data_IF_362899929421
#
_entry.id   IF_362899929421
#
_cell.length_a   1.000
_cell.length_b   1.000
_cell.length_c   1.000
_cell.angle_alpha   90.00
_cell.angle_beta   90.00
_cell.angle_gamma   90.00
#
_symmetry.space_group_name_H-M   'P 1'
#
loop_
_entity.id
_entity.type
_entity.pdbx_description
1 polymer ?
#
# COMPACT_ATOMS: atom_id res chain seq x y z
N UNK A 1 60.85 -4.12 5.80
CA UNK A 1 60.18 -4.10 7.14
C UNK A 1 59.56 -3.19 7.56
N UNK A 2 59.51 -1.91 7.74
CA UNK A 2 58.89 -0.78 8.27
C UNK A 2 57.34 -0.68 7.29
N UNK A 3 57.64 -0.86 5.70
CA UNK A 3 56.35 -0.77 4.79
C UNK A 3 55.72 -2.30 5.17
N UNK A 4 56.02 -3.32 5.26
CA UNK A 4 55.47 -4.65 4.93
C UNK A 4 54.45 -4.27 6.51
N UNK A 5 54.92 -4.07 7.86
CA UNK A 5 54.48 -4.08 8.95
C UNK A 5 53.65 -2.84 8.48
N UNK A 6 52.97 -1.52 7.92
CA UNK A 6 52.33 -0.60 7.74
C UNK A 6 51.16 -1.40 6.76
N UNK A 7 51.13 -2.34 5.61
CA UNK A 7 50.51 -2.92 4.68
C UNK A 7 50.03 -3.79 5.71
N UNK A 8 50.59 -4.48 6.57
CA UNK A 8 49.44 -5.83 7.08
C UNK A 8 48.84 -4.94 8.22
N UNK A 9 49.51 -3.75 8.89
CA UNK A 9 48.39 -3.26 9.99
C UNK A 9 47.15 -2.42 9.46
N UNK A 10 47.42 -1.93 7.71
CA UNK A 10 46.27 -1.22 7.05
C UNK A 10 44.91 -2.43 6.49
N UNK A 11 45.71 -3.70 6.21
CA UNK A 11 44.83 -5.11 5.86
C UNK A 11 43.52 -5.23 7.36
N UNK A 12 44.30 -5.22 8.32
CA UNK A 12 43.96 -5.93 9.76
C UNK A 12 42.78 -4.71 10.00
N UNK A 13 43.46 -3.43 9.44
CA UNK A 13 41.96 -2.42 10.20
C UNK A 13 41.05 -2.52 9.25
N UNK A 14 41.33 -2.49 7.59
CA UNK A 14 40.29 -2.77 6.89
C UNK A 14 39.31 -3.93 7.09
N UNK A 15 39.64 -5.33 7.19
CA UNK A 15 39.14 -6.51 7.59
C UNK A 15 38.20 -6.01 9.28
N UNK A 16 38.74 -5.38 9.91
CA UNK A 16 38.08 -4.84 10.81
C UNK A 16 37.05 -4.01 11.04
N UNK A 17 37.43 -3.32 9.94
CA UNK A 17 36.22 -2.28 9.81
C UNK A 17 35.42 -2.92 8.62
N UNK A 18 35.36 -3.98 7.93
CA UNK A 18 34.31 -4.83 7.44
C UNK A 18 33.68 -5.42 7.83
N UNK A 19 34.29 -6.08 8.89
CA UNK A 19 33.73 -7.08 9.70
C UNK A 19 32.58 -6.23 10.79
N UNK A 20 33.09 -5.27 11.14
CA UNK A 20 32.11 -4.34 11.74
C UNK A 20 31.06 -3.39 10.56
N UNK A 21 30.96 -3.38 9.94
CA UNK A 21 30.43 -3.25 8.63
C UNK A 21 29.23 -3.82 8.25
N UNK A 22 29.87 -5.32 8.23
CA UNK A 22 28.78 -6.98 8.34
C UNK A 22 27.75 -6.72 9.41
N UNK A 23 28.52 -6.87 10.87
CA UNK A 23 27.83 -6.49 12.06
C UNK A 23 26.94 -5.70 11.80
N UNK A 24 26.96 -4.39 11.67
CA UNK A 24 25.91 -3.51 11.37
C UNK A 24 25.24 -3.54 10.46
N UNK A 25 25.25 -4.12 9.07
CA UNK A 25 24.05 -4.73 8.50
C UNK A 25 23.21 -5.77 8.52
N UNK A 26 23.62 -6.16 9.98
CA UNK A 26 22.63 -7.44 10.13
C UNK A 26 21.78 -6.90 11.59
N UNK A 27 22.14 -5.73 12.31
CA UNK A 27 21.61 -5.50 13.37
C UNK A 27 19.92 -4.19 12.54
N UNK A 28 19.21 -5.28 13.52
CA UNK A 28 17.86 -4.70 13.03
C UNK A 28 16.73 -3.89 13.93
N UNK A 29 17.23 -3.82 15.25
CA UNK A 29 16.64 -3.52 16.17
C UNK A 29 15.33 -2.32 16.19
N UNK A 30 14.57 -2.99 16.55
CA UNK A 30 13.13 -1.83 16.44
C UNK A 30 13.38 -0.93 17.17
N UNK A 31 13.18 0.87 17.19
CA UNK A 31 12.95 1.63 17.80
C UNK A 31 11.15 1.30 18.42
N UNK A 32 10.79 2.06 20.00
CA UNK A 32 9.50 2.14 20.49
C UNK A 32 8.45 2.95 19.08
N UNK A 33 7.47 2.20 19.60
CA UNK A 33 6.09 2.42 18.60
C UNK A 33 5.83 3.73 18.45
N UNK A 34 5.71 4.13 17.67
CA UNK A 34 4.77 5.95 17.52
C UNK A 34 3.78 5.82 16.56
N UNK A 35 2.95 4.82 16.29
CA UNK A 35 2.32 4.84 15.41
C UNK A 35 1.14 5.65 16.23
N UNK A 36 0.03 6.41 15.58
CA UNK A 36 -0.93 6.72 15.62
C UNK A 36 -2.04 6.25 16.08
N UNK A 37 -2.48 5.42 17.25
CA UNK A 37 -3.98 4.48 17.51
C UNK A 37 -4.57 4.71 18.38
N UNK A 38 -4.92 6.45 18.31
CA UNK A 38 -5.87 6.83 18.99
C UNK A 38 -7.39 6.56 18.20
N UNK A 39 -8.59 6.87 19.37
CA UNK A 39 -9.52 6.27 18.57
C UNK A 39 -10.08 7.79 17.98
N UNK A 40 -10.83 7.17 16.69
CA UNK A 40 -10.92 7.42 15.51
C UNK A 40 -12.46 8.23 15.49
N UNK A 41 -12.70 9.34 14.73
CA UNK A 41 -13.96 10.07 14.97
C UNK A 41 -14.54 9.13 13.64
N UNK A 42 -15.62 8.35 13.67
CA UNK A 42 -16.43 7.54 12.81
C UNK A 42 -17.63 8.36 12.44
N UNK A 43 -17.39 8.40 10.73
CA UNK A 43 -18.88 9.03 10.22
C UNK A 43 -19.59 8.57 9.47
N UNK A 44 -20.62 8.23 10.18
CA UNK A 44 -21.90 7.04 9.93
C UNK A 44 -22.98 7.65 9.03
N UNK A 45 -23.01 7.23 7.60
CA UNK A 45 -24.41 7.32 6.85
C UNK A 45 -25.09 6.33 6.72
N UNK A 46 -26.34 6.75 6.67
CA UNK A 46 -27.72 5.82 6.63
C UNK A 46 -28.11 5.18 7.94
N UNK A 47 -29.08 3.70 7.31
CA UNK A 47 -29.48 3.31 8.98
C UNK A 47 -28.77 1.60 9.08
N UNK A 48 -28.92 1.20 9.72
CA UNK A 48 -28.01 -0.50 9.86
C UNK A 48 -29.29 -1.49 9.34
N UNK A 49 -28.92 -1.91 8.44
CA UNK A 49 -29.93 -3.03 7.93
C UNK A 49 -29.66 -4.78 7.15
N UNK A 50 -30.22 -5.03 6.71
CA UNK A 50 -29.49 -6.59 6.06
C UNK A 50 -28.74 -6.79 4.96
N UNK A 51 -29.08 -5.56 4.09
CA UNK A 51 -28.22 -5.34 3.38
C UNK A 51 -26.82 -5.40 2.64
N UNK A 52 -25.88 -4.59 4.58
CA UNK A 52 -24.31 -4.76 4.31
C UNK A 52 -24.56 -3.11 4.15
N UNK A 53 -22.96 -2.84 4.51
CA UNK A 53 -22.46 -1.67 4.05
C UNK A 53 -20.89 -1.52 3.85
N UNK A 54 -20.61 -0.56 2.95
CA UNK A 54 -19.17 -0.25 3.03
C UNK A 54 -18.97 0.38 3.78
N UNK A 55 -17.32 0.28 4.41
CA UNK A 55 -16.43 0.82 5.32
C UNK A 55 -15.18 1.39 4.71
N UNK A 56 -14.71 2.29 4.73
CA UNK A 56 -13.29 3.06 4.48
C UNK A 56 -12.70 3.76 5.43
N UNK A 57 -11.44 2.87 5.78
CA UNK A 57 -10.53 3.55 6.41
C UNK A 57 -9.51 4.36 6.06
N UNK A 58 -9.45 5.96 6.00
CA UNK A 58 -8.82 6.97 6.15
C UNK A 58 -7.75 7.31 6.93
N UNK A 59 -6.32 6.86 6.96
CA UNK A 59 -5.34 7.13 7.58
C UNK A 59 -4.11 7.41 7.17
N UNK A 60 -3.46 7.93 7.86
CA UNK A 60 -1.71 8.64 7.85
C UNK A 60 -1.01 7.70 7.86
N UNK A 61 -0.23 6.56 6.80
CA UNK A 61 0.93 5.15 7.21
C UNK A 61 1.85 6.41 7.08
N UNK A 62 2.78 6.06 8.57
CA UNK A 62 4.16 6.60 8.64
C UNK A 62 5.50 5.69 8.51
N UNK A 63 6.40 5.68 8.60
CA UNK A 63 7.15 4.99 8.44
C UNK A 63 7.05 3.91 9.33
N UNK A 64 7.02 4.16 10.53
CA UNK A 64 7.22 3.32 11.57
C UNK A 64 5.92 1.85 11.87
N UNK A 65 4.67 2.33 11.12
CA UNK A 65 3.87 1.19 10.72
C UNK A 65 4.48 -0.04 9.81
N UNK A 66 5.44 0.36 8.88
CA UNK A 66 5.96 -0.41 8.04
C UNK A 66 7.23 -0.92 8.79
N UNK A 67 7.92 -0.75 9.95
CA UNK A 67 9.02 -1.08 10.54
C UNK A 67 8.59 -3.30 10.68
N UNK A 68 7.57 -3.84 10.86
CA UNK A 68 7.44 -4.90 10.68
C UNK A 68 5.76 -5.02 10.62
N UNK A 69 5.69 -6.14 9.94
CA UNK A 69 4.43 -6.54 9.73
C UNK A 69 3.52 -6.82 11.09
N UNK A 70 3.41 -6.79 12.18
CA UNK A 70 3.04 -7.28 12.92
C UNK A 70 2.10 -5.56 13.53
N UNK A 71 3.10 -4.75 13.04
CA UNK A 71 2.58 -3.35 13.48
C UNK A 71 1.85 -2.14 12.75
N UNK A 72 1.93 -2.84 11.08
CA UNK A 72 0.80 -2.60 10.06
C UNK A 72 -0.42 -2.91 10.73
N UNK A 73 -0.20 -4.53 10.83
CA UNK A 73 -1.54 -5.39 11.04
C UNK A 73 -2.21 -4.75 12.23
N UNK A 74 -1.34 -3.91 13.48
CA UNK A 74 -1.75 -3.54 14.73
C UNK A 74 -3.36 -2.59 14.33
N UNK A 75 -2.35 -1.65 13.73
CA UNK A 75 -2.80 -0.17 13.06
C UNK A 75 -4.34 -0.56 12.78
N UNK A 76 -4.47 -1.30 11.11
CA UNK A 76 -5.58 -1.74 10.54
C UNK A 76 -6.57 -2.07 11.34
N UNK A 77 -6.23 -3.43 12.31
CA UNK A 77 -6.74 -4.23 13.16
C UNK A 77 -7.45 -3.15 14.47
N UNK A 78 -6.78 -2.22 14.95
CA UNK A 78 -7.18 -1.08 15.37
C UNK A 78 -8.73 -0.54 15.30
N UNK A 79 -8.49 -0.30 13.99
CA UNK A 79 -9.28 0.84 12.84
C UNK A 79 -10.63 -0.28 13.31
N UNK A 80 -10.67 -1.82 12.66
CA UNK A 80 -11.44 -2.69 12.28
C UNK A 80 -12.43 -3.05 13.65
N UNK A 81 -11.55 -2.85 15.10
CA UNK A 81 -11.87 -3.52 16.17
C UNK A 81 -12.67 -2.15 16.37
N UNK A 82 -12.59 -1.14 16.50
CA UNK A 82 -13.77 0.11 16.79
C UNK A 82 -14.66 0.12 15.80
N UNK A 83 -14.52 -0.30 14.46
CA UNK A 83 -15.82 -0.40 14.14
C UNK A 83 -16.89 -1.76 14.25
N UNK A 84 -16.67 -2.64 14.55
CA UNK A 84 -16.51 -3.79 15.29
C UNK A 84 -17.64 -3.41 16.17
N UNK A 85 -16.77 -2.69 17.35
CA UNK A 85 -17.23 -2.47 18.69
C UNK A 85 -18.96 -1.28 18.45
N UNK A 86 -18.12 -0.47 17.26
CA UNK A 86 -19.91 -0.03 16.76
C UNK A 86 -21.06 -0.20 16.07
N UNK A 87 -20.47 -2.06 15.90
CA UNK A 87 -21.52 -2.93 15.35
C UNK A 87 -21.99 -2.39 13.22
N UNK A 88 -20.29 -2.02 12.89
CA UNK A 88 -20.56 -1.88 11.94
C UNK A 88 -20.11 -3.06 11.02
N UNK A 89 -19.64 -3.97 11.32
CA UNK A 89 -19.11 -4.97 10.68
C UNK A 89 -19.98 -6.40 10.25
N UNK A 90 -19.92 -7.23 9.55
CA UNK A 90 -20.95 -8.05 9.25
C UNK A 90 -20.41 -9.16 7.81
N UNK A 91 -20.99 -9.97 7.60
CA UNK A 91 -19.94 -10.69 6.50
C UNK A 91 -20.47 -10.18 5.26
N UNK A 92 -21.66 -9.24 5.41
CA UNK A 92 -21.84 -8.11 3.94
C UNK A 92 -21.02 -7.16 4.04
N UNK A 93 -20.18 -6.81 4.98
CA UNK A 93 -19.30 -5.54 5.03
C UNK A 93 -18.15 -5.77 3.67
N UNK A 94 -18.00 -4.61 3.09
CA UNK A 94 -17.05 -4.23 2.45
C UNK A 94 -16.08 -2.67 2.61
N UNK A 95 -15.32 -3.45 2.94
CA UNK A 95 -14.13 -2.77 3.95
C UNK A 95 -13.08 -1.93 3.06
N UNK A 96 -12.58 -0.79 2.57
CA UNK A 96 -11.94 -0.06 1.98
C UNK A 96 -10.67 0.27 2.20
N UNK A 97 -9.80 0.26 2.18
CA UNK A 97 -8.31 0.60 2.46
C UNK A 97 -7.32 1.95 1.54
N UNK A 98 -6.43 2.80 1.91
CA UNK A 98 -6.23 3.70 1.06
C UNK A 98 -5.36 2.87 0.02
N UNK A 99 -5.17 4.00 -0.81
CA UNK A 99 -4.26 3.35 -2.23
C UNK A 99 -2.61 3.41 -1.35
N UNK A 100 -2.06 2.60 -2.08
CA UNK A 100 -0.37 2.50 -1.92
C UNK A 100 -0.27 1.84 -0.39
N UNK A 101 -1.28 1.35 0.47
CA UNK A 101 -0.99 0.87 1.86
C UNK A 101 0.10 -0.20 1.83
N UNK A 102 -0.07 -1.03 0.27
CA UNK A 102 0.94 -2.37 0.31
C UNK A 102 2.47 -2.28 -0.41
N UNK A 103 2.27 -0.44 -0.47
CA UNK A 103 3.69 -0.37 -1.96
C UNK A 103 4.32 -0.56 -0.70
N UNK A 104 4.24 0.50 0.71
CA UNK A 104 5.50 0.77 1.86
C UNK A 104 5.77 -0.23 2.47
N UNK A 105 5.11 -2.01 2.19
CA UNK A 105 6.33 -2.78 2.68
C UNK A 105 7.69 -3.43 1.95
N UNK A 106 7.78 -2.72 1.01
CA UNK A 106 9.33 -2.53 0.75
C UNK A 106 10.22 -1.94 1.75
N UNK A 107 9.80 -1.36 2.79
CA UNK A 107 10.55 -0.77 4.07
C UNK A 107 10.10 -2.30 5.20
N UNK A 108 9.50 -3.57 5.17
CA UNK A 108 9.41 -4.29 5.97
C UNK A 108 10.55 -5.09 6.60
N UNK A 109 10.91 -4.71 7.84
CA UNK A 109 12.45 -5.30 8.33
C UNK A 109 13.70 -4.76 8.41
N UNK A 110 13.75 -3.68 7.19
CA UNK A 110 14.51 -2.94 7.01
C UNK A 110 14.99 -1.99 8.35
N UNK A 111 16.61 -1.20 8.62
CA UNK A 111 16.57 -0.60 9.32
C UNK A 111 16.14 0.64 10.00
N UNK A 112 15.97 0.65 11.08
CA UNK A 112 16.02 2.43 11.84
C UNK A 112 16.00 3.20 11.10
N UNK A 113 17.42 3.18 10.06
CA UNK A 113 17.44 4.30 9.14
C UNK A 113 16.86 4.88 7.98
N UNK A 114 16.16 3.76 7.55
CA UNK A 114 15.23 3.83 6.31
C UNK A 114 13.85 4.66 6.89
N UNK A 115 13.70 3.96 8.20
CA UNK A 115 12.48 4.49 8.84
C UNK A 115 12.42 5.99 9.34
N UNK A 116 13.70 6.65 9.79
CA UNK A 116 13.43 7.55 10.06
C UNK A 116 14.15 9.37 9.11
N UNK A 117 14.23 8.35 7.81
CA UNK A 117 14.56 8.64 6.55
C UNK A 117 13.79 9.77 6.38
N UNK A 118 13.39 11.06 5.88
CA UNK A 118 12.19 11.84 5.26
C UNK A 118 11.73 12.03 4.11
N UNK A 119 12.37 11.17 3.42
CA UNK A 119 12.85 11.60 1.84
C UNK A 119 12.84 9.68 1.11
N UNK A 120 12.12 9.77 0.40
CA UNK A 120 12.35 8.22 -0.27
C UNK A 120 13.56 8.43 -1.06
N UNK A 121 14.38 9.15 -1.32
CA UNK A 121 16.03 8.77 -1.84
C UNK A 121 16.41 8.89 -0.81
N UNK A 122 16.32 9.40 0.65
CA UNK A 122 17.30 8.88 1.74
C UNK A 122 16.93 7.37 2.11
N UNK A 123 15.70 6.86 2.56
CA UNK A 123 14.90 5.80 2.53
C UNK A 123 15.73 4.77 1.55
N UNK A 124 15.93 4.89 0.29
CA UNK A 124 16.37 3.74 -0.71
C UNK A 124 17.94 3.91 -0.53
N UNK A 125 18.51 5.31 0.08
CA UNK A 125 20.31 5.07 -0.32
C UNK A 125 20.55 4.37 1.28
N UNK A 126 19.90 4.59 2.30
CA UNK A 126 20.02 3.55 3.59
C UNK A 126 19.54 1.89 3.19
N UNK A 127 18.33 2.01 2.43
CA UNK A 127 18.43 0.03 2.15
C UNK A 127 19.55 -0.43 1.71
N UNK A 128 19.87 0.70 0.06
CA UNK A 128 21.33 -0.01 -1.01
C UNK A 128 22.65 0.08 0.32
N UNK A 129 22.59 0.48 0.98
CA UNK A 129 23.87 0.73 1.93
C UNK A 129 23.76 -0.38 3.07
N UNK A 130 22.37 -0.67 3.69
CA UNK A 130 21.93 -1.83 4.46
C UNK A 130 22.32 -3.55 3.76
N UNK A 131 21.96 -3.06 2.60
CA UNK A 131 21.42 -4.59 1.86
C UNK A 131 22.44 -4.90 0.70
N UNK A 132 24.29 -4.31 0.70
CA UNK A 132 25.42 -4.04 -0.24
C UNK A 132 24.79 -5.47 -1.00
N UNK A 133 24.86 -7.33 -0.69
CA UNK A 133 24.74 -8.12 -1.69
C UNK A 133 23.92 -8.03 -2.61
N UNK A 134 22.27 -7.78 -2.44
CA UNK A 134 21.15 -7.26 -2.99
C UNK A 134 21.46 -6.40 -4.44
N UNK A 135 21.75 -5.40 -3.43
CA UNK A 135 21.66 -3.98 -4.56
C UNK A 135 22.99 -4.89 -5.48
N UNK A 136 24.23 -5.03 -5.07
CA UNK A 136 25.11 -4.90 -6.43
C UNK A 136 25.01 -6.43 -7.52
N UNK A 137 23.57 -7.42 -6.96
CA UNK A 137 23.50 -7.86 -7.94
C UNK A 137 21.96 -7.45 -8.77
N UNK A 138 21.90 -6.14 -8.23
CA UNK A 138 20.50 -5.36 -9.08
C UNK A 138 21.15 -4.13 -9.80
N UNK A 139 22.52 -4.40 -10.11
CA UNK A 139 23.59 -3.26 -10.82
C UNK A 139 23.20 -3.01 -12.31
N UNK A 140 22.54 -3.99 -13.30
CA UNK A 140 23.03 -3.67 -14.76
C UNK A 140 21.52 -2.33 -14.57
N UNK A 141 22.31 -1.60 -15.08
CA UNK A 141 21.84 -0.33 -16.01
C UNK A 141 20.60 0.34 -14.91
N UNK A 142 21.19 0.77 -13.26
CA UNK A 142 20.26 1.95 -12.35
C UNK A 142 21.24 3.34 -12.35
N UNK A 143 21.33 4.58 -13.50
CA UNK A 143 21.10 5.35 -13.00
C UNK A 143 19.57 6.17 -13.57
N UNK A 144 19.87 7.00 -12.64
CA UNK A 144 18.81 7.40 -12.07
C UNK A 144 18.01 7.14 -10.83
N UNK A 145 16.93 8.72 -9.81
CA UNK A 145 16.74 8.27 -9.33
C UNK A 145 15.46 7.17 -9.42
N UNK A 146 14.53 7.77 -10.62
CA UNK A 146 13.57 6.57 -10.89
C UNK A 146 13.65 5.49 -10.86
N UNK A 147 14.93 4.94 -11.63
CA UNK A 147 15.05 3.82 -11.69
C UNK A 147 15.70 3.04 -10.36
N UNK A 148 16.08 4.15 -9.42
CA UNK A 148 16.14 3.41 -8.02
C UNK A 148 15.21 2.60 -7.01
N UNK A 149 13.99 3.88 -7.19
CA UNK A 149 12.98 2.93 -6.61
C UNK A 149 12.07 2.06 -7.49
N UNK A 150 12.47 2.56 -8.26
CA UNK A 150 11.99 0.47 -8.93
C UNK A 150 13.01 -0.55 -8.96
N UNK A 151 13.90 -0.24 -8.88
CA UNK A 151 14.97 -1.12 -8.42
C UNK A 151 14.66 -1.59 -7.09
N UNK A 152 14.22 -1.38 -5.96
CA UNK A 152 14.32 -1.53 -4.39
C UNK A 152 12.80 -2.09 -4.59
N UNK A 153 11.54 -1.65 -5.17
CA UNK A 153 10.45 -2.32 -5.48
C UNK A 153 10.66 -3.71 -5.83
N UNK A 154 11.30 -3.98 -6.92
CA UNK A 154 11.80 -5.38 -7.69
C UNK A 154 12.32 -6.33 -6.84
N UNK A 155 13.39 -5.89 -5.56
CA UNK A 155 14.40 -6.54 -5.27
C UNK A 155 13.40 -6.89 -3.90
N UNK A 156 12.52 -6.40 -3.17
CA UNK A 156 11.80 -6.63 -2.28
C UNK A 156 9.89 -7.51 -2.55
N UNK A 157 9.78 -7.33 -3.60
CA UNK A 157 8.60 -7.67 -4.61
C UNK A 157 7.89 -8.57 -3.62
N UNK A 158 9.09 -10.07 -3.83
CA UNK A 158 8.30 -11.43 -3.38
C UNK A 158 7.64 -11.26 -1.98
N UNK A 159 8.48 -10.29 -1.22
CA UNK A 159 8.31 -10.42 0.10
C UNK A 159 7.30 -9.38 0.50
N UNK A 160 6.96 -8.37 -0.30
CA UNK A 160 6.03 -7.33 -0.40
C UNK A 160 4.59 -8.25 -0.89
N UNK A 161 4.43 -8.88 -1.84
CA UNK A 161 3.87 -9.82 -2.31
C UNK A 161 2.72 -10.92 -1.19
N UNK A 162 4.28 -11.28 -0.93
CA UNK A 162 3.92 -12.16 0.75
C UNK A 162 2.99 -11.90 2.07
N UNK A 163 3.80 -10.59 2.25
CA UNK A 163 3.28 -9.98 3.34
C UNK A 163 1.98 -9.32 3.42
N UNK A 164 1.94 -8.54 1.67
CA UNK A 164 0.73 -8.03 1.82
C UNK A 164 -0.80 -8.92 1.87
N UNK A 165 -0.58 -10.27 0.96
CA UNK A 165 -1.56 -10.84 1.51
C UNK A 165 -1.92 -11.32 3.00
N UNK A 166 -1.04 -11.56 3.66
CA UNK A 166 -0.71 -12.55 5.05
C UNK A 166 -1.50 -10.93 5.91
N UNK A 167 -0.91 -10.02 5.86
CA UNK A 167 -1.46 -8.88 6.62
C UNK A 167 -3.19 -8.34 6.27
N UNK A 168 -3.41 -8.53 4.87
CA UNK A 168 -4.63 -7.84 4.63
C UNK A 168 -5.92 -9.48 4.72
N UNK A 169 -5.52 -10.20 4.40
CA UNK A 169 -6.30 -11.29 4.36
C UNK A 169 -6.18 -11.81 5.38
N UNK A 170 -5.30 -11.60 6.40
CA UNK A 170 -5.06 -11.84 7.97
C UNK A 170 -6.61 -11.29 8.77
N UNK A 171 -6.57 -9.46 8.53
CA UNK A 171 -7.67 -8.55 8.52
C UNK A 171 -9.24 -9.22 8.55
N UNK A 172 -9.13 -9.74 6.83
CA UNK A 172 -10.53 -10.48 6.39
C UNK A 172 -11.19 -11.24 6.43
N UNK A 173 -9.89 -12.46 7.03
CA UNK A 173 -10.75 -13.39 8.01
C UNK A 173 -10.86 -13.15 9.90
N UNK A 174 -9.79 -12.33 10.40
CA UNK A 174 -10.05 -11.92 11.74
C UNK A 174 -11.29 -11.13 11.98
N UNK A 175 -12.09 -10.20 10.96
CA UNK A 175 -13.29 -9.54 11.51
C UNK A 175 -14.41 -10.27 10.47
N UNK A 176 -14.19 -11.38 9.60
CA UNK A 176 -15.22 -11.87 8.30
C UNK A 176 -16.18 -10.87 7.70
N UNK A 177 -14.99 -10.30 7.01
CA UNK A 177 -15.46 -9.11 6.28
C UNK A 177 -14.92 -9.50 4.60
N UNK A 178 -15.36 -8.52 3.88
CA UNK A 178 -14.66 -8.21 2.44
C UNK A 178 -14.14 -7.35 2.40
N UNK A 179 -12.47 -7.45 2.02
CA UNK A 179 -11.66 -6.43 2.68
C UNK A 179 -10.97 -5.76 0.71
N UNK A 180 -10.68 -4.57 0.61
CA UNK A 180 -10.35 -4.42 -0.48
C UNK A 180 -9.29 -3.61 0.00
N UNK A 181 -8.06 -4.44 -0.12
CA UNK A 181 -7.16 -4.19 0.30
C UNK A 181 -6.04 -2.56 0.16
N UNK A 182 -6.72 -1.82 -0.55
CA UNK A 182 -5.76 -0.71 -1.18
C UNK A 182 -5.46 -0.78 -2.43
N UNK A 183 -4.14 -0.51 -2.76
CA UNK A 183 -3.15 -0.80 -3.76
C UNK A 183 -1.67 -1.64 -3.13
N UNK A 184 -0.75 -2.03 -4.19
CA UNK A 184 0.21 -2.37 -3.95
C UNK A 184 1.22 -2.11 -5.28
N UNK A 185 2.28 -2.03 -5.66
CA UNK A 185 3.44 -1.71 -6.60
C UNK A 185 4.25 -2.99 -7.08
N UNK A 186 3.59 -3.97 -7.54
CA UNK A 186 4.58 -5.32 -7.77
C UNK A 186 5.52 -4.90 -9.44
N UNK A 187 6.02 -6.38 -9.42
CA UNK A 187 6.52 -6.47 -11.09
C UNK A 187 5.69 -7.68 -11.49
N UNK A 188 5.00 -6.98 -12.80
CA UNK A 188 4.00 -8.11 -13.72
C UNK A 188 3.53 -8.84 -12.82
N UNK A 189 2.01 -8.53 -11.44
CA UNK A 189 1.76 -8.71 -10.44
C UNK A 189 0.69 -9.80 -11.35
N UNK A 190 0.78 -11.04 -10.46
CA UNK A 190 -0.13 -12.04 -11.16
C UNK A 190 -1.24 -13.20 -9.98
N UNK A 191 -2.26 -13.18 -9.84
CA UNK A 191 -2.95 -14.72 -8.93
C UNK A 191 -2.69 -15.89 -9.95
N UNK A 192 -1.80 -16.65 -9.21
CA UNK A 192 -1.95 -18.10 -9.66
C UNK A 192 -2.08 -18.98 -7.60
N UNK A 193 -3.11 -20.01 -8.15
CA UNK A 193 -3.97 -21.05 -7.07
C UNK A 193 -3.94 -20.28 -6.23
N UNK A 194 -4.87 -18.86 -6.30
CA UNK A 194 -4.98 -18.19 -4.68
C UNK A 194 -3.85 -17.48 -3.91
N UNK A 195 -2.75 -17.17 -4.67
CA UNK A 195 -1.47 -16.93 -4.41
C UNK A 195 -1.18 -15.35 -5.12
N UNK A 196 -0.83 -14.31 -4.64
CA UNK A 196 -0.20 -13.10 -5.37
C UNK A 196 1.12 -13.15 -5.70
N UNK A 197 1.43 -13.36 -6.92
CA UNK A 197 2.58 -13.80 -7.47
C UNK A 197 3.55 -12.83 -8.24
N UNK A 198 4.57 -12.50 -8.47
CA UNK A 198 5.14 -11.72 -9.33
C UNK A 198 6.13 -12.18 -10.22
N UNK A 199 5.71 -11.31 -11.73
CA UNK A 199 6.58 -11.59 -13.10
C UNK A 199 7.92 -10.92 -13.46
N UNK A 200 8.37 -11.33 -14.37
CA UNK A 200 9.19 -10.67 -15.30
C UNK A 200 8.73 -9.39 -15.99
N UNK A 201 8.74 -8.42 -15.72
CA UNK A 201 8.17 -6.92 -16.43
C UNK A 201 7.99 -5.91 -15.66
N UNK A 202 7.26 -5.05 -16.23
CA UNK A 202 7.33 -3.90 -15.54
C UNK A 202 6.85 -3.84 -14.64
N UNK A 203 6.87 -2.65 -13.49
CA UNK A 203 5.88 -2.42 -12.06
C UNK A 203 4.67 -2.10 -12.60
N UNK A 204 3.46 -2.48 -11.88
CA UNK A 204 2.04 -2.30 -12.05
C UNK A 204 1.65 -2.07 -10.81
N UNK A 205 0.56 -1.33 -10.87
CA UNK A 205 0.01 -0.69 -9.34
C UNK A 205 -1.55 -1.57 -9.24
N UNK A 206 -1.46 -2.79 -8.23
CA UNK A 206 -2.69 -3.34 -8.25
C UNK A 206 -3.35 -3.38 -7.15
N UNK A 207 -4.48 -3.90 -6.92
CA UNK A 207 -5.62 -4.12 -5.95
C UNK A 207 -5.47 -5.15 -5.96
N UNK A 208 -5.95 -5.96 -4.89
CA UNK A 208 -6.66 -7.60 -4.30
C UNK A 208 -7.52 -7.26 -3.52
N UNK A 209 -8.83 -7.82 -3.19
CA UNK A 209 -9.64 -7.89 -2.90
C UNK A 209 -9.53 -9.19 -1.84
N UNK A 210 -9.93 -9.26 -0.23
CA UNK A 210 -10.04 -10.67 -0.09
C UNK A 210 -11.24 -10.82 0.72
N UNK A 211 -11.76 -12.18 0.67
CA UNK A 211 -13.47 -12.79 1.42
C UNK A 211 -13.22 -12.60 2.54
N UNK A 212 -14.37 -13.08 3.31
CA UNK A 212 -14.27 -13.06 5.47
C UNK A 212 -13.26 -14.72 5.43
N UNK A 213 -12.78 -15.26 4.86
CA UNK A 213 -11.49 -16.79 4.81
C UNK A 213 -10.75 -15.82 5.05
N UNK A 214 -10.35 -14.73 3.88
CA UNK A 214 -8.88 -14.64 3.79
C UNK A 214 -8.31 -14.69 2.76
N UNK A 215 -9.08 -15.33 1.75
CA UNK A 215 -8.76 -15.95 0.41
C UNK A 215 -8.65 -14.81 -0.63
N UNK A 216 -8.13 -14.35 -1.52
CA UNK A 216 -8.15 -13.63 -2.66
C UNK A 216 -9.62 -13.87 -3.75
N UNK A 217 -10.66 -12.46 -3.58
CA UNK A 217 -11.60 -13.09 -4.19
C UNK A 217 -11.59 -12.29 -5.32
N UNK A 218 -12.05 -12.64 -6.76
CA UNK A 218 -12.17 -12.23 -8.08
C UNK A 218 -10.35 -11.87 -8.75
N UNK A 219 -10.45 -11.31 -10.01
CA UNK A 219 -9.06 -10.93 -10.24
C UNK A 219 -8.16 -10.30 -9.69
N UNK A 220 -7.25 -9.12 -9.59
CA UNK A 220 -6.25 -8.39 -9.51
C UNK A 220 -6.94 -6.91 -10.63
N UNK A 221 -6.90 -5.95 -9.48
CA UNK A 221 -7.60 -4.62 -10.30
C UNK A 221 -6.45 -3.77 -10.33
N UNK A 222 -6.02 -3.86 -12.14
CA UNK A 222 -4.82 -3.19 -12.05
C UNK A 222 -5.68 -1.52 -12.27
N UNK A 223 -4.04 -0.58 -11.65
CA UNK A 223 -4.41 0.81 -12.06
C UNK A 223 -4.10 1.45 -13.59
N UNK A 224 -5.62 2.02 -14.44
CA UNK A 224 -4.89 2.45 -15.37
C UNK A 224 -4.20 3.91 -15.63
N UNK A 225 -4.99 4.79 -15.02
CA UNK A 225 -4.52 6.24 -14.51
C UNK A 225 -3.46 7.08 -13.86
N UNK A 226 -2.33 6.40 -13.75
CA UNK A 226 -0.76 6.67 -13.53
C UNK A 226 -0.80 8.65 -13.65
N UNK A 227 -0.48 8.83 -12.46
CA UNK A 227 -0.15 10.34 -12.09
C UNK A 227 1.51 10.51 -13.03
N UNK A 228 1.73 11.80 -12.82
CA UNK A 228 3.06 12.21 -13.16
C UNK A 228 3.86 11.29 -12.43
N UNK A 229 3.71 11.16 -11.16
CA UNK A 229 5.21 10.79 -10.34
C UNK A 229 5.03 8.93 -10.19
N UNK A 230 3.82 8.01 -10.40
CA UNK A 230 4.24 6.97 -10.88
C UNK A 230 4.23 6.54 -11.70
N UNK A 231 4.23 7.25 -13.00
CA UNK A 231 4.68 6.63 -14.74
C UNK A 231 6.42 6.59 -14.60
N UNK A 232 6.86 7.12 -13.73
CA UNK A 232 8.43 7.52 -13.17
C UNK A 232 8.70 5.83 -12.84
N UNK A 233 8.17 5.00 -12.29
CA UNK A 233 8.36 3.66 -11.78
C UNK A 233 7.31 2.67 -12.39
N UNK A 234 6.42 3.28 -12.62
CA UNK A 234 4.97 1.95 -12.81
C UNK A 234 4.57 2.16 -14.40
N UNK A 235 4.53 1.42 -14.98
CA UNK A 235 3.74 1.42 -16.26
C UNK A 235 2.52 0.54 -15.91
N UNK A 236 1.23 1.47 -16.50
CA UNK A 236 -0.36 1.13 -16.61
C UNK A 236 -0.39 -0.02 -17.58
N UNK A 237 -1.12 -1.37 -17.47
CA UNK A 237 -1.74 -2.35 -18.27
C UNK A 237 -1.84 -2.02 -19.62
N UNK A 238 -2.17 -3.18 -20.68
CA UNK A 238 -3.06 -2.17 -21.17
C UNK A 238 -4.66 -2.40 -20.69
N UNK A 239 -5.50 -1.07 -21.61
CA UNK A 239 -7.00 -0.95 -21.17
C UNK A 239 -7.59 -2.30 -21.39
N UNK A 240 -8.20 -2.86 -20.35
CA UNK A 240 -8.74 -4.47 -20.49
C UNK A 240 -10.10 -3.68 -19.48
N UNK A 241 -11.29 -4.33 -19.84
CA UNK A 241 -12.52 -4.15 -19.45
C UNK A 241 -12.50 -4.55 -17.95
N UNK A 242 -12.73 -3.74 -16.89
CA UNK A 242 -12.68 -4.11 -15.23
C UNK A 242 -13.51 -5.00 -15.55
N UNK A 243 -13.30 -5.82 -14.23
CA UNK A 243 -13.50 -7.32 -13.49
C UNK A 243 -14.63 -7.26 -12.87
N UNK A 244 -15.85 -7.51 -12.40
CA UNK A 244 -16.53 -7.60 -11.62
C UNK A 244 -16.13 -8.26 -10.18
N UNK A 245 -16.26 -7.93 -8.77
CA UNK A 245 -15.94 -8.67 -7.84
C UNK A 245 -17.37 -8.98 -7.17
N UNK A 246 -17.64 -10.46 -7.21
CA UNK A 246 -19.00 -11.01 -6.38
C UNK A 246 -18.29 -10.97 -4.54
N UNK A 247 -19.59 -10.09 -4.10
CA UNK A 247 -18.95 -9.81 -2.87
C UNK A 247 -20.72 -10.72 -2.41
N UNK A 248 -20.50 -10.22 -0.99
CA UNK A 248 -21.66 -11.02 -0.43
C UNK A 248 -22.99 -9.60 -0.16
N UNK A 249 -22.50 -8.27 -0.21
CA UNK A 249 -23.05 -7.16 -0.54
C UNK A 249 -24.11 -6.86 -1.70
N UNK A 250 -23.19 -7.83 -2.46
CA UNK A 250 -23.50 -7.44 -4.47
C UNK A 250 -22.02 -7.43 -4.76
N UNK A 251 -22.37 -7.29 -6.24
CA UNK A 251 -21.10 -7.59 -7.61
C UNK A 251 -20.51 -5.63 -7.58
N UNK A 252 -19.26 -5.83 -7.05
CA UNK A 252 -18.26 -5.08 -6.85
C UNK A 252 -16.87 -4.46 -7.86
N UNK A 253 -17.31 -2.76 -8.12
CA UNK A 253 -16.14 -2.62 -8.85
C UNK A 253 -15.13 -1.88 -8.34
N UNK A 254 -14.07 -2.17 -8.35
CA UNK A 254 -12.97 -1.67 -7.68
C UNK A 254 -11.94 -0.45 -8.45
N UNK A 255 -11.46 0.71 -7.92
CA UNK A 255 -11.46 1.96 -9.22
C UNK A 255 -10.26 2.75 -8.49
N UNK A 256 -9.44 2.58 -8.63
CA UNK A 256 -7.96 2.92 -8.24
C UNK A 256 -7.07 4.84 -8.85
N UNK A 257 -7.44 5.70 -8.04
CA UNK A 257 -7.55 7.30 -7.90
C UNK A 257 -8.39 7.60 -8.93
N UNK A 258 -7.52 7.92 -9.89
CA UNK A 258 -8.17 8.89 -11.14
C UNK A 258 -8.78 7.93 -11.82
N UNK A 259 -8.37 6.67 -12.04
CA UNK A 259 -9.38 5.58 -12.91
C UNK A 259 -11.12 5.79 -12.35
N UNK A 260 -11.31 6.15 -11.06
CA UNK A 260 -12.85 5.98 -10.50
C UNK A 260 -13.48 7.43 -11.43
N UNK A 261 -12.69 8.66 -11.55
CA UNK A 261 -12.97 9.39 -12.31
C UNK A 261 -13.05 9.98 -14.18
N UNK A 262 -12.14 9.03 -14.71
CA UNK A 262 -11.32 8.98 -15.60
C UNK A 262 -12.59 7.83 -16.79
N UNK A 263 -13.16 6.77 -15.91
CA UNK A 263 -13.38 5.31 -16.54
C UNK A 263 -15.08 5.33 -16.61
N UNK A 264 -15.78 4.73 -16.89
CA UNK A 264 -17.11 4.07 -17.18
C UNK A 264 -17.31 2.69 -15.83
N UNK A 265 -17.59 2.82 -14.97
CA UNK A 265 -17.68 1.68 -14.06
C UNK A 265 -18.52 0.50 -15.05
N UNK A 266 -18.24 -0.72 -14.90
CA UNK A 266 -18.86 -1.84 -15.37
C UNK A 266 -20.73 -1.27 -15.14
N UNK A 267 -21.40 -1.45 -16.01
CA UNK A 267 -22.98 -1.39 -16.15
C UNK A 267 -23.69 -2.21 -14.91
N UNK A 268 -22.86 -3.61 -14.53
CA UNK A 268 -23.55 -4.45 -13.88
C UNK A 268 -23.23 -3.95 -12.32
N UNK A 269 -22.13 -3.12 -11.94
CA UNK A 269 -21.49 -2.66 -10.81
C UNK A 269 -22.78 -2.20 -10.04
N UNK A 270 -23.16 -2.77 -8.66
CA UNK A 270 -23.69 -2.14 -8.06
C UNK A 270 -23.46 -1.63 -6.99
N UNK A 271 -21.70 -2.23 -6.63
CA UNK A 271 -21.38 -0.94 -5.35
C UNK A 271 -19.69 -1.03 -6.18
N UNK A 272 -19.23 0.50 -5.63
CA UNK A 272 -18.10 1.00 -6.08
C UNK A 272 -16.85 1.31 -4.79
N UNK A 273 -15.92 0.44 -4.92
CA UNK A 273 -14.86 0.93 -4.35
C UNK A 273 -13.86 1.67 -4.85
N UNK A 274 -13.31 2.94 -4.37
CA UNK A 274 -12.50 3.86 -4.92
C UNK A 274 -11.16 3.71 -3.49
N UNK A 275 -10.13 3.54 -3.65
CA UNK A 275 -8.88 3.73 -2.99
C UNK A 275 -8.31 4.46 -3.71
N UNK A 276 -7.68 5.51 -3.04
CA UNK A 276 -6.54 6.53 -3.23
C UNK A 276 -7.96 7.90 -4.07
N UNK A 277 -8.73 8.17 -3.49
CA UNK A 277 -10.11 9.07 -3.45
C UNK A 277 -9.32 10.51 -3.62
N UNK A 278 -9.07 11.23 -4.18
CA UNK A 278 -8.74 12.55 -4.63
C UNK A 278 -9.79 13.64 -3.96
N UNK A 279 -9.07 14.80 -3.15
CA UNK A 279 -9.86 15.90 -2.55
C UNK A 279 -10.39 17.34 -3.52
N UNK A 280 -9.71 17.17 -4.81
CA UNK A 280 -9.68 17.82 -5.96
C UNK A 280 -9.21 17.39 -6.93
N UNK A 281 -10.12 16.05 -8.07
CA UNK A 281 -10.15 15.28 -8.97
C UNK A 281 -10.18 16.09 -10.21
N UNK A 282 -10.65 17.02 -10.01
CA UNK A 282 -10.75 17.90 -11.26
C UNK A 282 -8.68 18.56 -11.83
N UNK A 283 -8.51 18.88 -10.34
CA UNK A 283 -7.13 19.35 -11.02
C UNK A 283 -5.96 18.89 -11.05
N UNK A 284 -6.20 17.57 -10.36
CA UNK A 284 -4.94 16.11 -10.21
C UNK A 284 -5.48 15.47 -11.41
N UNK A 285 -6.76 14.74 -11.98
CA UNK A 285 -6.83 13.65 -13.12
C UNK A 285 -7.02 14.19 -14.30
N UNK A 286 -7.75 15.68 -14.06
CA UNK A 286 -7.80 15.88 -15.88
C UNK A 286 -9.25 16.10 -15.97
N UNK A 287 -9.60 16.93 -17.39
CA UNK A 287 -11.13 17.22 -17.42
C UNK A 287 -12.00 16.57 -17.93
N UNK A 288 -11.98 14.95 -17.40
CA UNK A 288 -13.08 14.38 -18.05
C UNK A 288 -13.56 13.18 -16.90
N UNK A 289 -14.95 13.93 -16.33
CA UNK A 289 -15.29 13.40 -15.01
C UNK A 289 -16.81 12.45 -15.14
N UNK A 290 -16.70 11.67 -15.15
CA UNK A 290 -17.83 10.26 -14.95
C UNK A 290 -18.61 10.86 -14.00
N UNK A 291 -19.88 11.27 -13.92
CA UNK A 291 -20.82 11.22 -12.87
C UNK A 291 -21.27 9.72 -12.27
N UNK A 292 -20.34 8.65 -12.73
CA UNK A 292 -21.32 7.87 -12.64
C UNK A 292 -21.09 7.13 -11.01
N UNK A 293 -19.98 8.10 -10.35
CA UNK A 293 -19.43 7.52 -9.02
C UNK A 293 -21.24 7.68 -8.21
N UNK A 294 -21.54 9.26 -8.39
CA UNK A 294 -22.67 9.54 -7.67
C UNK A 294 -24.36 8.71 -8.03
N UNK A 295 -24.15 8.21 -8.80
CA UNK A 295 -24.49 7.46 -9.40
C UNK A 295 -25.30 6.44 -8.51
N UNK A 296 -23.93 5.69 -7.97
CA UNK A 296 -24.11 4.29 -7.23
C UNK A 296 -24.10 4.37 -5.56
N UNK A 297 -23.65 3.60 -4.96
CA UNK A 297 -23.29 3.51 -3.75
C UNK A 297 -22.37 2.74 -3.68
N UNK A 298 -21.52 4.14 -2.72
CA UNK A 298 -19.62 3.78 -3.31
C UNK A 298 -18.87 4.34 -2.04
N UNK A 299 -17.51 3.82 -1.82
CA UNK A 299 -17.04 4.58 -0.94
C UNK A 299 -15.55 4.54 -1.25
N UNK A 300 -15.67 5.94 -0.99
CA UNK A 300 -14.14 6.64 -1.50
C UNK A 300 -12.84 6.70 -0.40
N UNK A 301 -11.74 6.42 -0.90
CA UNK A 301 -10.84 6.45 0.84
C UNK A 301 -9.82 7.07 0.11
N UNK A 302 -9.34 8.49 0.42
CA UNK A 302 -8.63 9.20 0.92
C UNK A 302 -7.37 8.39 1.51
N UNK A 303 -6.00 8.84 0.76
CA UNK A 303 -4.65 8.26 1.42
C UNK A 303 -4.47 9.76 2.12
N UNK A 304 -4.53 9.86 3.31
CA UNK A 304 -3.87 11.08 3.89
C UNK A 304 -2.88 11.14 4.04
N UNK A 305 -1.97 10.47 4.04
CA UNK A 305 -0.77 10.09 4.03
C UNK A 305 0.08 8.92 3.76
N UNK A 306 1.35 9.62 3.08
CA UNK A 306 2.21 8.61 2.54
C UNK A 306 3.89 7.90 3.21
N UNK A 307 4.36 7.40 3.88
CA UNK A 307 5.48 7.88 4.25
C UNK A 307 6.61 7.77 3.05
N UNK A 308 7.86 9.02 3.63
CA UNK A 308 8.65 9.24 2.40
C UNK A 308 8.19 9.98 1.07
N UNK A 309 7.10 10.66 0.91
CA UNK A 309 6.27 10.84 0.13
C UNK A 309 6.43 10.26 -1.41
N UNK A 310 6.09 8.89 -1.08
CA UNK A 310 5.31 8.00 -2.13
C UNK A 310 5.31 8.34 -3.29
N UNK A 311 4.06 9.28 -3.22
CA UNK A 311 3.13 9.97 -4.26
C UNK A 311 3.80 11.25 -4.93
N UNK A 312 4.61 11.72 -4.62
CA UNK A 312 5.61 13.13 -4.59
C UNK A 312 6.84 12.79 -5.12
N UNK A 313 7.96 14.21 -5.01
CA UNK A 313 9.16 14.02 -5.44
C UNK A 313 9.76 13.32 -4.37
N UNK A 314 10.70 12.37 -5.38
CA UNK A 314 11.33 11.58 -4.48
C UNK A 314 12.52 11.82 -3.27
N UNK A 315 12.91 13.63 -3.45
CA UNK A 315 13.95 14.89 -2.89
C UNK A 315 13.11 15.40 -2.13
N UNK A 316 11.71 15.49 -1.93
CA UNK A 316 11.18 16.31 -0.85
C UNK A 316 10.46 15.56 0.02
N UNK A 317 10.31 15.91 1.67
CA UNK A 317 9.77 15.06 2.55
C UNK A 317 8.32 15.10 2.14
N UNK A 318 7.23 14.03 2.42
CA UNK A 318 6.17 14.23 2.67
C UNK A 318 5.73 15.64 3.40
N UNK A 319 4.54 16.45 2.92
CA UNK A 319 4.19 17.28 3.45
C UNK A 319 3.91 17.01 4.64
N UNK A 320 3.50 17.89 5.95
CA UNK A 320 3.46 17.72 7.48
C UNK A 320 1.92 18.09 7.03
N UNK A 321 1.29 16.46 7.37
CA UNK A 321 -0.76 16.24 6.85
C UNK A 321 -0.90 17.25 7.86
N UNK A 322 -1.42 18.06 7.76
CA UNK A 322 -1.96 19.05 8.76
C UNK A 322 -3.69 19.42 8.44
N UNK A 323 -4.17 18.85 9.32
CA UNK A 323 -5.78 19.58 9.43
C UNK A 323 -6.79 18.66 9.10
N UNK A 324 -6.91 16.97 8.13
CA UNK A 324 -7.78 16.11 8.26
C UNK A 324 -7.43 14.46 9.52
N UNK A 325 -8.20 14.62 10.14
CA UNK A 325 -7.98 13.60 11.01
C UNK A 325 -8.26 12.49 10.19
N UNK A 326 -7.90 11.25 11.16
CA UNK A 326 -7.96 9.85 10.61
C UNK A 326 -9.28 9.58 11.25
N UNK A 327 -9.61 9.02 10.09
CA UNK A 327 -11.17 8.75 10.47
C UNK A 327 -12.04 7.25 9.55
N UNK A 328 -13.10 6.58 10.54
CA UNK A 328 -13.30 5.64 9.37
C UNK A 328 -14.70 5.87 8.94
N UNK A 329 -15.00 5.78 7.75
CA UNK A 329 -15.85 6.11 6.75
C UNK A 329 -17.08 5.31 6.91
N UNK A 330 -18.04 5.44 7.01
CA UNK A 330 -19.71 4.11 6.90
C UNK A 330 -20.76 4.67 6.12
N UNK A 331 -20.91 3.54 5.41
CA UNK A 331 -22.25 4.08 4.55
C UNK A 331 -22.98 2.65 4.50
N UNK A 332 -24.45 2.62 5.31
CA UNK A 332 -24.78 1.77 4.64
C UNK A 332 -26.32 1.48 3.67
N UNK A 333 -25.90 0.46 3.07
CA UNK A 333 -26.64 0.32 2.34
C UNK A 333 -28.16 -0.15 1.96
N UNK A 334 -29.17 0.86 1.41
CA UNK A 334 -30.05 1.00 1.61
C UNK A 334 -30.65 -1.06 1.16
N UNK A 335 -32.31 -1.28 1.55
CA UNK A 335 -32.69 -2.53 1.56
C UNK A 335 -33.31 -2.09 -0.32
N UNK A 336 -32.67 -3.02 -1.53
CA UNK A 336 -32.63 -2.99 -2.50
C UNK A 336 -34.56 -3.66 -2.18
N UNK A 337 -35.30 -2.68 -2.91
CA UNK A 337 -36.82 -3.10 -2.96
C UNK A 337 -36.61 -4.62 -3.51
#
# INVERSE_FOLDING_TARGET
MRTSINIVLLLVLAAASFAVYLDWTQDRRSGPLLSDLRTLPIENHGQAGSAGNLLGIETRLQPADYQSRERLQLKFRTYLKQAAEAGMLSERTVVVLPEHVGTGLFALGEKPEVQQARTLRDAMQWMALSNPGSYLRALPDNQGDDRRTGAVLRLKARQMAEEYQNVFGGLAREFGVTLVAGSIVLPEPYLENDQLMIGDGPLRQVSLTFDGRGKPLGTLQYKQALSRYERRYSVAPIPERRRLIETPAGSLAVLLGCDAYLEQPPAEAKLLAVPGALADPQASCGSTHSDALSARPHMAVHTLALPWNLLGSPRRPAPPGHGVPVQVRNQWLGSTP
#
